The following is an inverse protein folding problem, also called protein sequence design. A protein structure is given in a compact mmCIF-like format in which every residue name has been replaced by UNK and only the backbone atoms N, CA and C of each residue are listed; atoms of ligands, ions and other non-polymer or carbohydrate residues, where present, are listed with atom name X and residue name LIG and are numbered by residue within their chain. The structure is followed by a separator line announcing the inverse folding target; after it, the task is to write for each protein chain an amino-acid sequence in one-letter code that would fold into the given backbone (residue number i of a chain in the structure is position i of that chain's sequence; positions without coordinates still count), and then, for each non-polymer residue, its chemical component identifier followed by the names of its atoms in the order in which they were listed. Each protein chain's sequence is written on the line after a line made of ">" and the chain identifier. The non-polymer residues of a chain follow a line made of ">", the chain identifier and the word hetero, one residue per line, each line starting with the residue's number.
data_IF_205052388210
#
_entry.id   IF_205052388210
#
_cell.length_a   1.000
_cell.length_b   1.000
_cell.length_c   1.000
_cell.angle_alpha   90.00
_cell.angle_beta   90.00
_cell.angle_gamma   90.00
#
_symmetry.space_group_name_H-M   'P 1'
#
loop_
_entity.id
_entity.type
_entity.pdbx_description
1 polymer ?
#
# COMPACT_ATOMS: atom_id res chain seq x y z
N UNK A 1 -37.23 27.64 -14.99
CA UNK A 1 -36.54 26.24 -14.39
C UNK A 1 -34.84 26.30 -15.07
N UNK A 2 -34.20 27.19 -15.88
CA UNK A 2 -33.26 27.31 -16.36
C UNK A 2 -31.39 27.70 -15.31
N UNK A 3 -31.73 27.90 -14.10
CA UNK A 3 -30.56 28.28 -13.27
C UNK A 3 -30.41 26.74 -12.16
N UNK A 4 -31.12 25.88 -12.16
CA UNK A 4 -31.17 24.96 -11.74
C UNK A 4 -30.19 23.71 -11.98
N UNK A 5 -30.58 23.57 -13.48
CA UNK A 5 -29.37 22.46 -14.64
C UNK A 5 -27.89 23.51 -14.88
N UNK A 6 -27.77 24.35 -14.70
CA UNK A 6 -26.56 25.06 -15.01
C UNK A 6 -25.11 25.14 -13.62
N UNK A 7 -26.30 24.99 -12.37
CA UNK A 7 -25.67 25.19 -11.14
C UNK A 7 -25.29 23.42 -10.66
N UNK A 8 -25.65 22.73 -11.32
CA UNK A 8 -25.27 21.61 -11.47
C UNK A 8 -23.98 20.48 -12.24
N UNK A 9 -23.74 21.23 -13.34
CA UNK A 9 -23.13 20.86 -14.45
C UNK A 9 -21.74 21.61 -13.28
N UNK A 10 -21.84 23.07 -13.18
CA UNK A 10 -20.56 23.87 -12.10
C UNK A 10 -20.18 22.78 -11.24
N UNK A 11 -21.47 22.19 -10.68
CA UNK A 11 -20.82 21.30 -9.12
C UNK A 11 -20.16 20.33 -9.50
N UNK A 12 -20.47 19.80 -10.72
CA UNK A 12 -19.37 18.52 -11.01
C UNK A 12 -18.03 18.67 -11.83
N UNK A 13 -18.00 19.40 -12.47
CA UNK A 13 -16.80 20.48 -12.92
C UNK A 13 -15.87 20.84 -11.79
N UNK A 14 -16.31 21.45 -11.02
CA UNK A 14 -16.16 22.25 -9.73
C UNK A 14 -15.10 21.13 -8.84
N UNK A 15 -16.35 19.76 -8.55
CA UNK A 15 -16.16 18.87 -8.34
C UNK A 15 -14.38 18.02 -8.75
N UNK A 16 -14.52 17.93 -9.71
CA UNK A 16 -13.39 17.20 -10.82
C UNK A 16 -12.22 18.24 -10.36
N UNK A 17 -12.17 19.19 -10.83
CA UNK A 17 -11.67 20.69 -10.43
C UNK A 17 -10.90 20.16 -9.21
N UNK A 18 -11.82 20.13 -7.72
CA UNK A 18 -11.31 20.18 -6.63
C UNK A 18 -10.25 18.87 -6.45
N UNK A 19 -10.92 17.61 -7.15
CA UNK A 19 -10.49 16.20 -6.98
C UNK A 19 -8.76 16.61 -7.38
N UNK A 20 -9.00 16.96 -9.31
CA UNK A 20 -7.15 17.38 -9.20
C UNK A 20 -7.04 18.50 -8.96
N UNK A 21 -7.46 19.46 -8.19
CA UNK A 21 -6.36 20.25 -7.09
C UNK A 21 -6.41 19.78 -5.81
N UNK A 22 -6.58 18.61 -5.23
CA UNK A 22 -6.10 18.12 -4.12
C UNK A 22 -4.97 17.00 -4.53
N UNK A 23 -4.42 16.83 -5.53
CA UNK A 23 -3.14 16.16 -6.19
C UNK A 23 -1.94 16.90 -4.98
N UNK A 24 -1.48 16.34 -3.98
CA UNK A 24 -0.64 16.64 -3.37
C UNK A 24 0.57 17.57 -3.92
N UNK A 25 1.05 18.28 -4.07
CA UNK A 25 2.19 19.11 -5.44
C UNK A 25 3.19 18.30 -4.56
N UNK A 26 3.74 17.44 -4.30
CA UNK A 26 4.85 16.33 -3.84
C UNK A 26 5.76 17.33 -4.04
N UNK A 27 5.95 18.36 -3.41
CA UNK A 27 7.58 19.24 -3.25
C UNK A 27 8.60 18.14 -3.62
N UNK A 28 9.38 18.30 -4.30
CA UNK A 28 10.83 17.07 -4.26
C UNK A 28 11.65 17.63 -3.07
N UNK A 29 11.81 17.62 -1.99
CA UNK A 29 12.35 17.70 -0.77
C UNK A 29 12.90 16.55 -0.20
N UNK A 30 13.78 16.28 0.27
CA UNK A 30 14.48 15.00 0.81
C UNK A 30 14.89 13.84 -0.16
N UNK A 31 15.42 14.07 -1.26
CA UNK A 31 16.50 12.74 -1.82
C UNK A 31 17.48 12.77 -0.54
N UNK A 32 17.06 12.05 0.77
CA UNK A 32 17.73 12.19 1.89
C UNK A 32 18.26 10.48 1.93
N UNK A 33 19.55 10.26 1.57
CA UNK A 33 20.31 9.29 1.53
C UNK A 33 20.50 8.65 3.21
N UNK A 34 20.19 7.04 2.81
CA UNK A 34 20.55 6.51 4.06
C UNK A 34 21.27 7.01 4.94
N UNK A 35 21.11 7.38 5.99
CA UNK A 35 21.44 7.57 7.28
C UNK A 35 20.25 7.41 8.76
N UNK A 36 20.22 6.04 8.65
CA UNK A 36 19.22 5.85 9.51
C UNK A 36 19.14 6.68 10.72
N UNK A 37 18.05 7.29 10.85
CA UNK A 37 18.14 8.04 12.39
C UNK A 37 17.53 6.64 13.41
N UNK A 38 18.91 6.91 14.38
CA UNK A 38 18.38 5.30 15.75
C UNK A 38 17.15 5.74 16.33
N UNK A 39 16.43 6.21 15.85
CA UNK A 39 14.95 6.95 16.94
C UNK A 39 13.67 5.89 16.60
N UNK A 40 13.90 5.19 15.28
CA UNK A 40 12.80 4.77 14.35
C UNK A 40 13.24 2.67 14.77
N UNK A 41 12.56 2.37 14.96
CA UNK A 41 12.22 0.95 15.57
C UNK A 41 12.45 0.09 14.38
N UNK A 42 13.28 -0.96 14.66
CA UNK A 42 14.08 -1.90 13.27
C UNK A 42 13.05 -2.63 13.01
N UNK A 43 12.94 -3.19 11.49
CA UNK A 43 11.88 -4.22 11.26
C UNK A 43 12.70 -5.05 10.58
N UNK A 44 12.83 -6.67 11.35
CA UNK A 44 13.05 -7.55 10.48
C UNK A 44 12.54 -7.56 8.72
N UNK A 45 13.55 -7.79 8.11
CA UNK A 45 13.48 -7.84 6.83
C UNK A 45 12.25 -9.73 6.29
N UNK A 46 11.80 -10.02 5.55
CA UNK A 46 11.41 -11.13 5.26
C UNK A 46 11.78 -11.46 3.46
N UNK A 47 12.12 -12.82 3.12
CA UNK A 47 12.20 -13.72 2.00
C UNK A 47 11.30 -12.82 1.36
N UNK A 48 11.97 -12.93 -0.20
CA UNK A 48 10.86 -12.68 -1.52
C UNK A 48 9.95 -13.63 -1.52
N UNK A 49 10.37 -15.70 -1.17
CA UNK A 49 9.30 -16.41 -0.73
C UNK A 49 8.14 -15.98 -0.04
N UNK A 50 8.58 -15.31 1.11
CA UNK A 50 7.31 -15.43 2.24
C UNK A 50 6.54 -13.66 2.01
N UNK A 51 7.47 -13.03 1.39
CA UNK A 51 6.13 -11.90 0.32
C UNK A 51 4.75 -13.04 0.07
N UNK A 52 4.80 -13.99 -1.03
CA UNK A 52 4.02 -14.21 -1.49
C UNK A 52 3.07 -14.82 -0.66
N UNK A 53 3.81 -15.78 0.66
CA UNK A 53 2.54 -15.85 1.58
C UNK A 53 2.28 -14.83 2.85
N UNK A 54 2.61 -14.17 3.01
CA UNK A 54 2.21 -13.10 3.60
C UNK A 54 1.04 -12.04 3.33
N UNK A 55 1.19 -11.46 1.83
CA UNK A 55 0.74 -10.69 0.94
C UNK A 55 -0.94 -10.99 0.77
N UNK A 56 -1.33 -11.92 0.97
CA UNK A 56 -3.01 -12.60 1.00
C UNK A 56 -3.56 -12.20 2.40
N UNK A 57 -2.59 -12.46 3.65
CA UNK A 57 -2.50 -12.06 5.27
C UNK A 57 -3.00 -10.80 5.23
N UNK A 58 -2.15 -10.04 4.89
CA UNK A 58 -2.04 -8.34 5.27
C UNK A 58 -3.12 -7.89 5.71
N UNK A 59 -4.43 -7.96 5.25
CA UNK A 59 -5.73 -7.30 5.29
C UNK A 59 -6.56 -7.57 6.42
N UNK A 60 -6.40 -9.09 7.24
CA UNK A 60 -6.44 -9.58 8.04
C UNK A 60 -5.52 -9.74 9.70
N UNK A 61 -4.51 -9.27 8.97
CA UNK A 61 -3.14 -8.82 10.07
C UNK A 61 -3.59 -7.50 10.61
N UNK A 62 -3.77 -6.85 9.46
CA UNK A 62 -4.10 -4.98 10.04
C UNK A 62 -5.45 -5.32 10.85
N UNK A 63 -6.81 -5.83 10.06
CA UNK A 63 -7.81 -5.64 10.86
C UNK A 63 -7.60 -6.09 12.13
N UNK A 64 -6.97 -7.75 12.48
CA UNK A 64 -6.59 -7.74 13.89
C UNK A 64 -6.45 -6.94 14.87
N UNK A 65 -4.96 -6.32 14.51
CA UNK A 65 -4.35 -5.62 14.73
C UNK A 65 -5.09 -4.18 15.46
N UNK A 66 -6.39 -3.43 14.64
CA UNK A 66 -6.57 -2.39 14.83
C UNK A 66 -7.72 -2.76 15.83
N UNK A 67 -8.48 -3.95 16.46
CA UNK A 67 -8.90 -4.51 17.01
C UNK A 67 -8.54 -4.03 18.31
N UNK A 68 -7.08 -4.50 18.55
CA UNK A 68 -6.46 -4.07 19.93
C UNK A 68 -6.66 -3.28 20.83
N UNK A 69 -7.13 -3.09 21.96
CA UNK A 69 -7.09 -1.67 22.92
C UNK A 69 -6.40 -1.74 23.61
N UNK A 70 -5.72 -2.48 24.06
CA UNK A 70 -4.45 -2.55 25.18
C UNK A 70 -3.20 -2.66 23.76
N UNK A 71 -2.52 -1.48 24.01
CA UNK A 71 -1.41 -1.66 23.13
C UNK A 71 -0.34 -0.70 23.77
N UNK A 72 0.92 -0.96 22.89
CA UNK A 72 2.08 -0.41 23.68
C UNK A 72 2.68 1.01 22.42
N UNK A 73 3.18 1.55 22.38
CA UNK A 73 4.13 2.54 21.45
C UNK A 73 4.76 2.08 20.45
N UNK A 74 5.46 1.25 20.40
CA UNK A 74 5.99 0.49 19.81
C UNK A 74 5.29 -0.16 18.65
N UNK A 75 4.17 -1.02 19.58
CA UNK A 75 3.23 -1.58 18.25
C UNK A 75 2.29 -0.85 17.63
N UNK A 76 2.09 0.08 18.17
CA UNK A 76 1.65 1.14 17.51
C UNK A 76 2.18 2.43 16.22
N UNK A 77 3.79 2.32 16.31
CA UNK A 77 4.54 2.74 15.59
C UNK A 77 5.09 1.56 14.37
N UNK A 78 5.11 0.60 14.18
CA UNK A 78 5.27 -0.57 13.64
C UNK A 78 3.63 -0.74 12.69
N UNK A 79 2.53 -0.84 13.39
CA UNK A 79 1.31 -0.78 12.72
C UNK A 79 1.15 0.49 11.80
N UNK A 80 1.11 1.41 12.60
CA UNK A 80 1.21 2.94 11.59
C UNK A 80 2.52 2.76 10.23
N UNK A 81 3.51 2.82 10.35
CA UNK A 81 4.57 2.16 9.31
C UNK A 81 4.13 0.85 8.26
N UNK A 82 3.31 0.08 8.77
CA UNK A 82 2.74 -1.18 7.64
C UNK A 82 1.52 -0.11 6.84
N UNK A 83 0.80 0.31 7.74
CA UNK A 83 0.01 1.23 6.90
C UNK A 83 -0.10 2.36 6.04
N UNK A 84 1.10 2.92 6.38
CA UNK A 84 1.67 4.55 5.64
C UNK A 84 2.31 3.77 4.42
N UNK A 85 3.67 2.79 4.92
CA UNK A 85 4.05 2.44 3.82
C UNK A 85 3.80 1.74 2.33
N UNK A 86 2.86 1.01 2.86
CA UNK A 86 1.48 0.19 1.68
C UNK A 86 0.74 1.43 0.73
N UNK A 87 0.48 2.31 1.68
CA UNK A 87 -0.45 3.60 0.68
C UNK A 87 0.89 4.07 -0.03
N UNK A 88 1.94 4.56 0.34
CA UNK A 88 2.93 4.78 -0.40
C UNK A 88 3.52 3.92 -1.30
N UNK A 89 3.12 2.25 -1.76
CA UNK A 89 3.47 1.39 -2.56
C UNK A 89 1.91 1.14 -2.65
N UNK A 90 1.60 2.24 -3.10
CA UNK A 90 -0.32 2.34 -4.17
C UNK A 90 -0.88 1.14 -3.77
N UNK A 91 -1.26 0.87 -1.97
CA UNK A 91 -1.76 -0.36 -1.35
C UNK A 91 -1.57 -1.96 -1.96
N UNK A 92 -0.56 -1.87 -2.23
CA UNK A 92 0.09 -3.32 -3.07
C UNK A 92 -0.80 -3.61 -4.67
N UNK A 93 -1.11 -2.30 -5.25
CA UNK A 93 -2.05 -2.31 -6.17
C UNK A 93 -1.14 -2.83 -7.51
N UNK A 94 0.24 -2.08 -7.30
CA UNK A 94 0.96 -2.69 -9.07
C UNK A 94 1.17 -3.93 -8.95
N UNK A 95 1.03 -3.84 -10.67
CA UNK A 95 1.33 -5.86 -11.10
C UNK A 95 2.91 -6.01 -10.85
N UNK A 96 3.09 -7.29 -10.07
CA UNK A 96 4.07 -7.74 -9.67
C UNK A 96 5.14 -7.11 -8.86
N UNK A 97 4.38 -5.83 -8.09
CA UNK A 97 5.02 -5.48 -6.85
C UNK A 97 5.53 -6.87 -5.54
N UNK A 98 4.07 -7.98 -5.64
CA UNK A 98 4.85 -9.00 -4.55
C UNK A 98 5.48 -10.46 -5.31
N UNK A 99 5.56 -10.30 -6.56
CA UNK A 99 5.78 -11.66 -7.40
C UNK A 99 7.12 -11.59 -7.94
N UNK A 100 7.26 -10.33 -8.95
CA UNK A 100 8.58 -9.73 -9.88
C UNK A 100 9.71 -8.99 -8.98
N UNK A 101 10.55 -9.53 -8.90
CA UNK A 101 12.06 -9.13 -7.95
C UNK A 101 12.60 -7.68 -8.61
N UNK A 102 12.13 -7.87 -9.82
CA UNK A 102 12.33 -6.45 -10.61
C UNK A 102 11.53 -5.30 -10.81
N UNK A 103 10.11 -5.62 -10.08
CA UNK A 103 9.36 -4.51 -9.96
C UNK A 103 9.68 -3.76 -9.04
N UNK A 104 9.18 -1.97 -10.16
CA UNK A 104 10.28 -0.87 -8.86
C UNK A 104 9.01 -0.64 -7.52
N UNK A 105 8.40 -1.76 -7.76
CA UNK A 105 7.62 -2.01 -6.22
C UNK A 105 8.01 -2.82 -4.69
N UNK A 106 8.92 -4.11 -5.84
CA UNK A 106 9.28 -4.59 -4.85
C UNK A 106 9.78 -4.52 -3.57
N UNK A 107 10.38 -3.35 -3.30
CA UNK A 107 11.66 -3.63 -2.24
C UNK A 107 10.30 -2.45 -1.14
N UNK A 108 9.89 -1.82 -1.41
CA UNK A 108 8.36 -1.29 -0.63
C UNK A 108 7.67 -2.02 -0.40
N UNK A 109 7.84 -3.40 -1.31
CA UNK A 109 6.57 -4.34 -0.53
C UNK A 109 6.89 -4.88 -0.12
N UNK A 110 8.46 -5.56 0.19
CA UNK A 110 9.24 -5.65 1.13
C UNK A 110 8.92 -5.21 2.11
N UNK A 111 8.49 -3.70 2.36
CA UNK A 111 9.15 -3.09 3.22
C UNK A 111 7.68 -3.32 4.23
N UNK A 112 6.42 -3.14 3.83
CA UNK A 112 5.30 -3.39 4.41
C UNK A 112 4.58 -4.61 4.54
N UNK A 113 4.66 -5.93 4.04
CA UNK A 113 4.80 -7.18 4.39
C UNK A 113 5.56 -7.80 5.47
N UNK A 114 7.15 -6.93 5.84
CA UNK A 114 7.73 -7.28 6.79
C UNK A 114 7.57 -6.12 8.25
N UNK A 115 7.04 -5.58 8.00
CA UNK A 115 5.83 -5.00 8.88
C UNK A 115 5.08 -5.17 9.41
N UNK A 116 3.91 -5.79 8.60
CA UNK A 116 2.85 -6.77 8.69
C UNK A 116 3.11 -7.76 9.66
N UNK A 117 4.28 -8.77 9.08
CA UNK A 117 4.75 -9.94 10.05
C UNK A 117 5.40 -9.43 11.20
N UNK A 118 6.11 -8.49 11.27
CA UNK A 118 6.29 -7.97 12.77
C UNK A 118 5.10 -7.53 13.45
N UNK A 119 4.19 -7.06 13.35
CA UNK A 119 3.15 -6.83 13.77
C UNK A 119 1.91 -8.10 14.29
N UNK A 120 1.89 -8.67 13.82
CA UNK A 120 1.59 -10.40 13.58
C UNK A 120 2.37 -10.81 14.80
N UNK A 121 3.54 -11.26 14.90
CA UNK A 121 4.62 -11.72 16.16
C UNK A 121 4.64 -10.68 16.99
N UNK A 122 4.40 -9.43 17.47
CA UNK A 122 4.28 -8.62 18.49
C UNK A 122 2.87 -8.82 19.02
N UNK A 123 1.55 -9.05 18.19
CA UNK A 123 0.56 -9.08 18.89
C UNK A 123 0.67 -10.93 19.46
N UNK A 124 1.20 -11.54 19.09
CA UNK A 124 1.28 -12.80 20.07
C UNK A 124 2.11 -12.66 21.09
N UNK A 125 2.66 -11.64 21.22
CA UNK A 125 3.45 -11.41 22.72
C UNK A 125 2.48 -10.28 23.74
N UNK A 126 1.39 -10.08 23.11
CA UNK A 126 0.74 -9.16 23.94
C UNK A 126 -0.18 -9.73 24.97
N UNK A 127 -1.00 -8.95 25.78
CA UNK A 127 -1.79 -9.64 27.00
C UNK A 127 -3.49 -9.86 25.89
N UNK A 128 -3.47 -9.09 25.31
CA UNK A 128 -4.72 -9.26 24.60
C UNK A 128 -5.60 -10.79 24.51
N UNK A 129 -7.01 -10.35 23.51
CA UNK A 129 -7.49 -12.09 23.40
C UNK A 129 -6.55 -12.54 22.14
N UNK A 130 -6.53 -14.13 22.83
CA UNK A 130 -5.16 -14.63 22.16
C UNK A 130 -5.76 -15.23 21.28
N UNK A 131 -7.44 -15.77 21.62
CA UNK A 131 -7.65 -16.70 20.28
C UNK A 131 -7.70 -16.11 18.88
N UNK A 132 -8.08 -15.30 18.47
CA UNK A 132 -7.99 -14.89 17.25
C UNK A 132 -6.62 -14.70 16.62
N UNK A 133 -5.73 -14.00 17.67
CA UNK A 133 -3.87 -13.88 17.33
C UNK A 133 -3.70 -15.20 16.70
N UNK A 134 -3.80 -16.01 18.10
CA UNK A 134 -2.94 -17.63 17.58
C UNK A 134 -3.49 -18.36 16.79
N UNK A 135 -4.64 -18.33 16.39
CA UNK A 135 -5.27 -18.97 15.01
C UNK A 135 -4.50 -18.05 13.88
N UNK A 136 -4.79 -16.78 13.33
CA UNK A 136 -3.47 -15.96 12.59
C UNK A 136 -2.73 -16.72 12.36
N UNK A 137 -2.15 -16.15 13.69
CA UNK A 137 -0.39 -16.99 13.55
C UNK A 137 -0.32 -18.25 12.94
N UNK A 138 -1.14 -19.68 13.74
CA UNK A 138 -0.98 -20.88 13.57
C UNK A 138 -1.71 -20.91 11.98
N UNK A 139 -2.21 -20.42 11.20
CA UNK A 139 -2.63 -20.45 9.64
C UNK A 139 -1.12 -19.38 8.84
N UNK A 140 -0.88 -18.45 9.43
CA UNK A 140 0.33 -18.10 8.77
C UNK A 140 1.48 -18.51 8.61
N UNK A 141 2.18 -19.40 9.90
CA UNK A 141 3.22 -20.17 10.19
C UNK A 141 2.88 -21.64 9.33
N UNK A 142 1.77 -22.54 9.37
CA UNK A 142 1.29 -23.64 8.06
C UNK A 142 1.39 -22.79 7.08
N UNK A 143 1.22 -21.82 6.43
CA UNK A 143 1.28 -21.78 5.49
C UNK A 143 2.67 -21.44 4.68
N UNK A 144 3.33 -20.35 5.87
CA UNK A 144 4.86 -20.79 5.49
C UNK A 144 5.93 -21.62 5.64
N UNK A 145 5.67 -23.02 6.43
CA UNK A 145 5.75 -24.52 6.60
C UNK A 145 6.03 -25.35 5.01
N UNK A 146 3.88 -25.16 4.43
CA UNK A 146 3.78 -25.69 3.80
C UNK A 146 4.19 -25.37 2.59
N UNK A 147 4.46 -23.92 2.53
CA UNK A 147 5.31 -23.72 0.93
C UNK A 147 6.81 -23.50 0.64
N UNK A 148 7.70 -23.56 1.98
CA UNK A 148 9.10 -23.98 1.71
C UNK A 148 9.39 -23.20 0.82
N UNK A 149 9.19 -21.41 0.88
CA UNK A 149 9.45 -20.67 -0.06
C UNK A 149 10.55 -19.60 0.70
N UNK A 150 10.53 -19.76 1.99
CA UNK A 150 11.69 -19.20 2.84
C UNK A 150 13.34 -19.17 2.33
N UNK A 151 13.83 -19.60 1.35
CA UNK A 151 15.15 -20.05 1.07
C UNK A 151 14.75 -19.35 -0.12
N UNK A 152 13.58 -18.33 -0.67
CA UNK A 152 13.82 -18.11 -2.00
C UNK A 152 14.09 -16.00 -1.51
N UNK A 153 15.29 -15.57 -1.92
CA UNK A 153 15.87 -14.58 -1.52
C UNK A 153 15.80 -13.66 -3.09
N UNK A 154 15.84 -12.57 -2.40
CA UNK A 154 16.52 -11.37 -3.59
C UNK A 154 16.75 -10.55 -3.15
N UNK A 155 17.33 -9.40 -3.42
CA UNK A 155 18.12 -8.08 -3.34
C UNK A 155 17.54 -7.24 -1.73
N UNK A 156 16.41 -7.54 -1.48
CA UNK A 156 15.82 -6.82 -0.61
C UNK A 156 15.77 -7.68 0.74
N UNK A 157 16.00 -9.12 0.46
CA UNK A 157 15.52 -9.79 1.17
C UNK A 157 16.66 -10.19 2.71
N UNK A 158 17.88 -9.12 2.52
CA UNK A 158 19.07 -9.02 3.60
C UNK A 158 18.51 -7.94 4.13
N UNK A 159 18.46 -6.83 3.85
CA UNK A 159 18.10 -5.78 4.36
C UNK A 159 16.69 -5.13 5.43
N UNK A 160 17.49 -5.23 6.77
CA UNK A 160 16.35 -4.74 7.23
C UNK A 160 15.88 -3.32 7.22
N UNK A 161 14.50 -2.99 7.55
CA UNK A 161 13.51 -1.88 7.33
C UNK A 161 13.80 -1.15 8.38
N UNK A 162 13.53 0.27 8.48
CA UNK A 162 13.39 0.91 9.78
C UNK A 162 12.12 1.72 10.01
N UNK A 163 11.03 1.80 10.93
CA UNK A 163 10.18 3.06 11.02
C UNK A 163 10.13 4.18 10.86
N UNK A 164 11.72 4.39 10.75
CA UNK A 164 12.02 6.27 10.81
C UNK A 164 12.55 6.56 8.99
N UNK A 165 12.29 5.09 8.44
CA UNK A 165 12.46 5.25 6.71
C UNK A 165 11.41 4.48 5.84
N UNK A 166 10.69 5.59 5.30
CA UNK A 166 10.01 5.47 4.13
C UNK A 166 10.30 5.01 2.76
N UNK A 167 10.27 3.76 2.26
CA UNK A 167 10.84 3.15 1.67
C UNK A 167 9.77 3.48 0.08
N UNK A 168 10.29 4.10 -0.70
CA UNK A 168 9.53 4.85 -2.31
C UNK A 168 9.78 4.45 -3.34
N UNK A 169 9.18 3.79 -4.53
CA UNK A 169 9.50 3.69 -5.92
C UNK A 169 10.13 5.03 -6.45
N UNK A 170 11.24 4.58 -7.39
CA UNK A 170 11.17 5.80 -7.76
C UNK A 170 11.03 6.13 -9.02
N UNK A 171 10.63 6.96 -9.13
CA UNK A 171 9.63 7.30 -10.41
C UNK A 171 10.15 7.36 -12.01
N UNK A 172 11.46 7.11 -11.75
CA UNK A 172 12.44 6.81 -13.02
C UNK A 172 11.69 5.25 -13.52
N UNK A 173 11.89 4.55 -12.32
CA UNK A 173 11.66 2.88 -12.44
C UNK A 173 10.46 2.47 -12.92
N UNK A 174 9.41 3.08 -12.29
CA UNK A 174 8.06 3.33 -12.81
C UNK A 174 7.39 3.74 -14.20
N UNK A 175 8.29 4.66 -14.65
CA UNK A 175 8.10 4.73 -16.18
C UNK A 175 8.64 4.51 -17.22
N UNK A 176 9.78 3.51 -16.76
CA UNK A 176 10.75 2.12 -17.78
C UNK A 176 9.75 0.94 -17.35
N UNK A 177 9.11 0.63 -16.28
CA UNK A 177 8.45 -0.74 -15.73
C UNK A 177 7.21 -1.11 -16.98
N UNK A 178 7.27 -1.40 -18.05
CA UNK A 178 5.95 -2.05 -18.94
C UNK A 178 4.45 -2.20 -18.33
N UNK A 179 4.58 -3.18 -17.38
CA UNK A 179 3.60 -3.50 -16.54
C UNK A 179 3.30 -2.10 -15.94
N UNK A 180 3.85 -1.41 -14.80
CA UNK A 180 3.47 -0.35 -14.16
C UNK A 180 2.99 0.55 -15.26
N UNK A 181 3.59 0.89 -16.18
CA UNK A 181 2.99 2.37 -17.19
C UNK A 181 1.80 1.44 -18.10
N UNK A 182 1.55 -0.09 -18.65
CA UNK A 182 0.24 -0.33 -18.86
C UNK A 182 -0.98 0.14 -18.29
N UNK A 183 -0.68 -0.45 -16.27
CA UNK A 183 -1.95 -0.32 -15.41
C UNK A 183 -2.10 1.49 -15.40
N UNK A 184 -0.68 2.19 -15.19
CA UNK A 184 -1.37 3.44 -14.85
C UNK A 184 -1.87 4.07 -16.09
N UNK A 185 -1.61 3.83 -17.47
CA UNK A 185 -2.42 4.39 -18.75
C UNK A 185 -3.70 4.05 -18.60
N UNK A 186 -3.92 2.71 -18.48
CA UNK A 186 -5.38 1.82 -18.80
C UNK A 186 -6.54 2.59 -17.78
N UNK A 187 -5.64 2.38 -16.35
CA UNK A 187 -6.52 3.40 -15.50
C UNK A 187 -6.88 4.74 -16.03
N UNK A 188 -6.27 5.57 -16.20
CA UNK A 188 -6.22 7.18 -16.73
C UNK A 188 -6.93 6.99 -18.09
N UNK A 189 -6.96 6.27 -18.98
CA UNK A 189 -7.69 6.36 -20.22
C UNK A 189 -9.50 5.50 -19.88
N UNK A 190 -9.57 4.98 -18.84
CA UNK A 190 -11.08 4.30 -18.17
C UNK A 190 -11.41 5.50 -17.42
N UNK A 191 -10.64 6.48 -16.59
CA UNK A 191 -11.10 7.34 -16.29
C UNK A 191 -11.38 8.61 -17.15
N UNK A 192 -10.68 8.97 -18.08
CA UNK A 192 -11.12 9.79 -19.48
C UNK A 192 -12.48 9.41 -19.98
N UNK A 193 -12.38 7.93 -20.37
CA UNK A 193 -13.62 7.28 -20.98
C UNK A 193 -15.07 7.72 -20.21
N UNK A 194 -14.54 7.88 -18.73
CA UNK A 194 -16.34 7.33 -17.98
C UNK A 194 -16.28 8.52 -17.60
N UNK A 195 -15.62 10.09 -17.77
CA UNK A 195 -15.82 11.24 -17.44
C UNK A 195 -16.81 11.44 -19.11
N UNK A 196 -15.88 10.88 -20.12
CA UNK A 196 -16.66 11.71 -21.07
C UNK A 196 -17.94 11.14 -21.60
N UNK A 197 -18.08 9.75 -20.90
CA UNK A 197 -19.46 9.06 -21.30
C UNK A 197 -20.47 9.82 -20.12
N UNK A 198 -20.22 10.16 -19.04
CA UNK A 198 -21.03 10.72 -17.98
C UNK A 198 -21.02 12.12 -18.38
N UNK A 199 -20.46 12.84 -18.88
CA UNK A 199 -20.74 14.12 -19.69
C UNK A 199 -21.47 14.50 -20.63
N UNK A 200 -21.33 13.50 -21.77
CA UNK A 200 -22.44 12.83 -23.11
C UNK A 200 -23.77 12.81 -22.45
N UNK A 201 -23.88 11.74 -21.39
CA UNK A 201 -25.23 11.53 -21.11
C UNK A 201 -25.72 12.79 -19.86
N UNK A 202 -25.18 13.83 -19.39
CA UNK A 202 -25.79 14.89 -18.96
C UNK A 202 -25.71 15.45 -19.96
N UNK A 203 -25.60 15.85 -21.34
CA UNK A 203 -25.50 16.60 -21.97
C UNK A 203 -27.02 15.97 -22.95
N UNK A 204 -27.06 15.22 -23.32
CA UNK A 204 -28.51 14.12 -23.43
C UNK A 204 -29.89 14.61 -22.92
N UNK A 205 -29.81 14.62 -21.50
CA UNK A 205 -30.42 14.72 -20.89
C UNK A 205 -30.86 15.89 -20.45
N UNK A 206 -29.78 17.51 -21.09
CA UNK A 206 -30.29 18.25 -20.71
C UNK A 206 -30.95 18.91 -22.17
N UNK A 207 -30.51 18.41 -23.54
CA UNK A 207 -31.42 18.35 -24.32
C UNK A 207 -32.70 18.08 -24.79
N UNK A 208 -33.22 16.98 -24.14
CA UNK A 208 -34.65 16.66 -23.62
C UNK A 208 -35.35 17.27 -22.83
#
# INVERSE_FOLDING_TARGET
>A
MRGRRRLKCGLLLAAFCFILSSWPMMALAHSGGSSGSQAGIPIPSLTHGEMAVIAPYYGRIIAVAEDISDTNEPFRRVLNFAQIQRAYCLWGLMPGSVTDEESPFNECSHAYLAAAKAVLLQMRSMKSDKAPIEDLVSEVDAALVRNNLSLVLCKFSNENFNTADLIRPKLADIALDGKSLLVILSTLLAVAASLWLTMRALRMQAEA
#
